data_IF_479778440651
#
_entry.id   IF_479778440651
#
_cell.length_a   1.000
_cell.length_b   1.000
_cell.length_c   1.000
_cell.angle_alpha   90.00
_cell.angle_beta   90.00
_cell.angle_gamma   90.00
#
_symmetry.space_group_name_H-M   'P 1'
#
loop_
_entity.id
_entity.type
_entity.pdbx_description
1 polymer ?
#
# COMPACT_ATOMS: atom_id res chain seq x y z
N UNK A 1 7.27 -11.91 22.29
CA UNK A 1 6.99 -11.08 21.32
C UNK A 1 5.31 -11.37 20.30
N UNK A 2 4.72 -10.21 20.80
CA UNK A 2 3.15 -10.36 20.33
C UNK A 2 2.51 -9.88 18.58
N UNK A 3 2.79 -10.96 18.24
CA UNK A 3 2.11 -10.88 16.45
C UNK A 3 0.36 -10.37 16.76
N UNK A 4 0.49 -9.00 16.11
CA UNK A 4 -0.81 -8.26 16.17
C UNK A 4 -1.38 -8.39 14.87
N UNK A 5 -2.00 -8.19 14.45
CA UNK A 5 -2.92 -8.38 12.89
C UNK A 5 -3.56 -7.07 12.91
N UNK A 6 -2.91 -5.96 12.07
CA UNK A 6 -3.61 -4.62 11.58
C UNK A 6 -4.24 -4.84 10.73
N UNK A 7 -5.50 -4.72 10.61
CA UNK A 7 -6.17 -4.77 9.09
C UNK A 7 -5.47 -3.56 8.10
N UNK A 8 -5.68 -2.47 8.87
CA UNK A 8 -4.98 -1.29 7.53
C UNK A 8 -3.48 -1.27 7.19
N UNK A 9 -3.27 -2.85 7.45
CA UNK A 9 -1.88 -2.86 7.04
C UNK A 9 -1.70 -3.99 5.51
N UNK A 10 -2.95 -3.88 5.15
CA UNK A 10 -3.68 -4.49 3.76
C UNK A 10 -3.01 -3.86 3.03
N UNK A 11 -2.60 -4.28 1.32
CA UNK A 11 -2.06 -4.27 0.27
C UNK A 11 -3.01 -3.22 -0.43
N UNK A 12 -2.64 -2.75 -1.38
CA UNK A 12 -3.44 -1.58 -1.94
C UNK A 12 -4.23 -2.18 -2.75
N UNK A 13 -5.29 -1.28 -3.23
CA UNK A 13 -6.93 -1.63 -3.28
C UNK A 13 -7.23 -1.29 -4.53
N UNK A 14 -7.10 -2.53 -5.55
CA UNK A 14 -7.30 -1.81 -7.04
C UNK A 14 -9.05 -1.56 -7.03
N UNK A 15 -9.80 -1.88 -6.33
CA UNK A 15 -10.69 -2.01 -6.46
C UNK A 15 -11.79 -1.23 -5.26
N UNK A 16 -12.22 0.25 -5.58
CA UNK A 16 -12.98 0.80 -4.45
C UNK A 16 -14.31 0.78 -4.26
N UNK A 17 -14.92 0.61 -5.93
CA UNK A 17 -16.34 0.52 -5.91
C UNK A 17 -16.72 -0.56 -5.78
N UNK A 18 -16.24 -1.72 -5.53
CA UNK A 18 -16.48 -3.27 -5.47
C UNK A 18 -17.34 -4.09 -6.37
N UNK A 19 -17.03 -3.63 -7.48
CA UNK A 19 -17.18 -3.92 -9.03
C UNK A 19 -16.73 -5.27 -9.07
N UNK A 20 -15.83 -6.05 -8.31
CA UNK A 20 -14.76 -7.51 -8.24
C UNK A 20 -14.32 -7.56 -9.44
N UNK A 21 -13.47 -6.56 -9.98
CA UNK A 21 -12.42 -6.40 -11.37
C UNK A 21 -11.95 -7.29 -11.12
N UNK A 22 -11.59 -8.38 -12.48
CA UNK A 22 -11.14 -9.26 -12.72
C UNK A 22 -9.18 -9.48 -12.78
N UNK A 23 -9.15 -9.84 -12.79
CA UNK A 23 -7.12 -10.47 -12.64
C UNK A 23 -6.54 -9.24 -13.72
N UNK A 24 -7.44 -9.36 -14.64
CA UNK A 24 -7.00 -8.21 -16.33
C UNK A 24 -7.37 -7.05 -15.92
N UNK A 25 -8.43 -6.78 -14.88
CA UNK A 25 -8.25 -5.44 -14.99
C UNK A 25 -8.01 -4.50 -13.39
N UNK A 26 -7.75 -5.76 -13.23
CA UNK A 26 -6.74 -5.23 -11.55
C UNK A 26 -5.15 -5.03 -12.12
N UNK A 27 -4.48 -5.85 -13.15
CA UNK A 27 -3.42 -5.47 -14.07
C UNK A 27 -3.26 -4.09 -14.96
N UNK A 28 -3.88 -3.98 -15.30
CA UNK A 28 -4.53 -2.32 -16.17
C UNK A 28 -4.76 -1.26 -15.25
N UNK A 29 -5.47 -1.62 -13.86
CA UNK A 29 -5.34 -0.65 -12.75
C UNK A 29 -4.04 -0.59 -12.00
N UNK A 30 -3.61 -1.36 -12.11
CA UNK A 30 -1.86 -1.45 -10.83
C UNK A 30 -1.25 -0.79 -12.52
N UNK A 31 -1.14 -0.97 -13.61
CA UNK A 31 -0.07 -0.17 -14.94
C UNK A 31 -0.40 1.21 -14.78
N UNK A 32 -1.99 1.70 -14.98
CA UNK A 32 -2.08 3.10 -14.62
C UNK A 32 -1.81 3.87 -13.64
N UNK A 33 -1.81 3.17 -12.19
CA UNK A 33 -1.47 3.38 -11.02
C UNK A 33 -0.07 3.91 -11.12
N UNK A 34 0.60 3.43 -11.57
CA UNK A 34 2.62 3.73 -11.89
C UNK A 34 2.37 4.56 -12.85
N UNK A 35 1.91 4.59 -14.04
CA UNK A 35 1.73 5.87 -14.66
C UNK A 35 1.55 7.09 -14.61
N UNK A 36 0.54 7.23 -13.52
CA UNK A 36 0.18 8.37 -13.21
C UNK A 36 0.65 8.69 -11.44
N UNK A 37 1.75 8.17 -11.22
CA UNK A 37 2.75 8.29 -9.68
C UNK A 37 1.70 7.98 -8.70
N UNK A 38 1.07 7.05 -8.48
CA UNK A 38 -0.02 6.56 -7.59
C UNK A 38 -0.95 7.72 -7.51
N UNK A 39 -1.62 8.74 -8.40
CA UNK A 39 -2.42 9.54 -8.46
C UNK A 39 -3.61 9.15 -9.43
N UNK A 40 -5.15 9.41 -8.78
CA UNK A 40 -6.17 9.28 -9.86
C UNK A 40 -6.33 10.32 -10.69
N UNK A 41 -7.04 10.16 -11.73
CA UNK A 41 -7.05 11.25 -12.71
C UNK A 41 -8.72 11.24 -12.35
N UNK A 42 -9.34 12.27 -12.64
CA UNK A 42 -11.06 12.41 -12.69
C UNK A 42 -11.85 11.66 -13.27
N UNK A 43 -11.32 11.65 -14.52
CA UNK A 43 -11.59 10.30 -16.15
C UNK A 43 -11.07 9.18 -15.97
N UNK A 44 -10.37 8.56 -14.62
CA UNK A 44 -10.12 7.62 -14.56
C UNK A 44 -11.08 5.86 -14.98
N UNK A 45 -11.03 5.11 -15.66
CA UNK A 45 -12.02 4.41 -15.91
C UNK A 45 -11.63 3.27 -14.59
N UNK A 46 -10.38 2.93 -13.97
CA UNK A 46 -10.56 2.25 -12.91
C UNK A 46 -10.87 2.79 -11.37
N UNK A 47 -11.36 2.72 -10.25
CA UNK A 47 -11.27 3.32 -8.86
C UNK A 47 -10.71 2.76 -8.05
N UNK A 48 -8.96 2.84 -7.98
CA UNK A 48 -8.03 2.03 -7.23
C UNK A 48 -7.82 3.14 -6.12
N UNK A 49 -7.40 2.41 -4.97
CA UNK A 49 -7.00 3.30 -4.08
C UNK A 49 -5.18 4.53 -3.98
N UNK A 50 -5.40 5.50 -3.99
CA UNK A 50 -4.19 6.47 -4.77
C UNK A 50 -3.11 6.49 -3.26
N UNK A 51 -2.02 6.23 -4.03
CA UNK A 51 -0.31 6.76 -2.89
C UNK A 51 -0.75 7.45 -1.67
N UNK A 52 -1.36 8.59 -1.93
CA UNK A 52 -1.89 9.30 -0.60
C UNK A 52 -2.46 8.50 0.14
N UNK A 53 -3.80 7.73 -0.20
CA UNK A 53 -4.49 7.05 0.82
C UNK A 53 -3.76 5.89 1.12
N UNK A 54 -3.24 4.97 0.55
CA UNK A 54 -1.92 3.96 1.21
C UNK A 54 -1.33 4.19 2.28
N UNK A 55 -1.08 5.49 1.85
CA UNK A 55 0.43 6.14 2.98
C UNK A 55 -0.77 6.45 4.26
N UNK A 56 -1.48 7.21 4.15
CA UNK A 56 -2.23 7.77 5.62
C UNK A 56 -3.06 6.86 6.10
N UNK A 57 -3.54 5.78 5.63
CA UNK A 57 -4.17 4.79 6.33
C UNK A 57 -3.16 3.75 7.28
N UNK A 58 -1.96 3.63 6.74
CA UNK A 58 -1.01 3.20 6.91
C UNK A 58 -0.08 3.88 8.27
N UNK A 59 -0.02 5.17 8.38
CA UNK A 59 0.19 6.05 8.93
C UNK A 59 -0.87 6.05 10.41
N UNK A 60 -2.02 6.43 9.90
CA UNK A 60 -2.93 6.39 10.92
C UNK A 60 -3.36 4.76 12.42
N UNK A 61 -2.94 3.95 11.23
CA UNK A 61 -2.95 2.79 12.21
C UNK A 61 -1.96 2.56 12.67
N UNK A 62 -0.36 2.82 12.16
CA UNK A 62 0.92 2.91 13.14
C UNK A 62 0.63 3.60 14.13
N UNK A 63 0.38 5.01 14.58
CA UNK A 63 -0.04 5.47 15.31
C UNK A 63 -0.49 4.51 16.83
N UNK A 64 -0.85 3.46 16.55
CA UNK A 64 -1.24 2.32 17.83
C UNK A 64 -0.24 1.66 18.88
N UNK A 65 1.03 2.06 17.97
CA UNK A 65 2.12 1.27 18.10
C UNK A 65 3.15 2.12 18.66
N UNK A 66 3.09 3.76 18.64
CA UNK A 66 4.18 4.73 19.14
C UNK A 66 4.48 4.40 20.57
N UNK A 67 4.35 3.37 21.46
CA UNK A 67 4.95 3.42 22.77
C UNK A 67 5.90 2.42 21.98
N UNK A 68 6.20 1.71 21.06
CA UNK A 68 7.20 0.80 20.95
C UNK A 68 8.08 1.51 20.17
N UNK A 69 9.66 1.43 20.33
CA UNK A 69 10.65 2.12 19.76
C UNK A 69 11.30 1.61 18.49
N UNK A 70 10.62 0.15 18.41
CA UNK A 70 10.98 -0.40 17.00
C UNK A 70 9.88 -1.25 16.79
N UNK A 71 8.85 -1.01 15.63
CA UNK A 71 8.24 -2.23 15.05
C UNK A 71 8.84 -3.83 13.62
N UNK A 72 8.41 -4.48 13.57
CA UNK A 72 8.56 -5.09 12.60
C UNK A 72 7.74 -4.82 12.03
N UNK A 73 7.29 -4.97 10.41
CA UNK A 73 5.78 -5.06 9.89
C UNK A 73 5.96 -5.70 8.91
N UNK A 74 4.80 -6.53 8.57
CA UNK A 74 4.92 -7.75 7.79
C UNK A 74 4.03 -7.48 6.44
N UNK A 75 4.30 -6.08 5.75
CA UNK A 75 3.38 -6.27 4.69
C UNK A 75 3.18 -6.51 3.09
N UNK A 76 3.22 -5.73 2.12
CA UNK A 76 3.11 -6.09 0.78
C UNK A 76 3.35 -5.65 -0.09
N UNK A 77 4.20 -5.77 -1.10
CA UNK A 77 4.97 -4.39 -1.99
C UNK A 77 4.75 -2.70 -2.31
N UNK A 78 3.21 -2.85 -2.95
CA UNK A 78 2.55 -1.31 -3.00
C UNK A 78 2.52 -0.43 -1.90
N UNK A 79 2.07 -1.08 -0.54
CA UNK A 79 2.81 -0.51 0.46
C UNK A 79 4.01 0.01 1.17
N UNK A 80 4.98 -1.50 0.65
CA UNK A 80 5.97 -0.62 0.91
C UNK A 80 6.77 0.56 0.47
N UNK A 81 6.71 0.72 -0.93
CA UNK A 81 6.80 1.61 -1.89
C UNK A 81 6.77 2.91 -1.63
N UNK A 82 5.21 3.11 -0.59
CA UNK A 82 5.16 4.60 -0.14
C UNK A 82 6.34 5.24 0.64
N UNK A 83 7.07 4.27 1.10
CA UNK A 83 8.07 4.64 2.20
C UNK A 83 9.63 4.68 1.42
N UNK A 84 9.49 3.71 0.45
CA UNK A 84 11.29 3.61 -0.42
C UNK A 84 11.27 4.02 -1.53
N UNK A 85 12.39 4.63 -2.24
CA UNK A 85 12.51 4.71 -3.41
C UNK A 85 12.80 3.59 -4.37
N UNK A 86 13.30 2.52 -3.88
CA UNK A 86 13.32 1.36 -4.66
C UNK A 86 12.75 0.85 -5.13
N UNK A 87 12.39 0.58 -6.73
CA UNK A 87 12.22 -0.32 -7.87
C UNK A 87 11.62 -1.29 -7.54
N UNK A 88 12.28 -2.44 -7.36
CA UNK A 88 11.79 -4.29 -6.86
C UNK A 88 12.29 -4.09 -5.01
N UNK A 89 11.40 -4.50 -4.62
CA UNK A 89 11.58 -5.40 -3.52
C UNK A 89 11.70 -6.96 -3.43
N UNK A 90 12.53 -7.48 -2.85
CA UNK A 90 12.53 -8.96 -3.46
C UNK A 90 11.85 -9.15 -2.29
N UNK A 91 11.33 -10.83 -2.49
CA UNK A 91 10.74 -11.52 -0.85
C UNK A 91 11.68 -11.77 0.27
N UNK A 92 11.14 -11.31 1.09
CA UNK A 92 11.61 -11.54 2.56
C UNK A 92 12.52 -10.32 2.29
N UNK A 93 12.75 -9.36 2.03
CA UNK A 93 14.05 -7.86 2.15
C UNK A 93 13.32 -7.01 3.36
N UNK A 94 14.57 -7.39 4.26
CA UNK A 94 14.12 -6.17 5.32
C UNK A 94 14.52 -4.78 5.10
N UNK A 95 13.93 -3.63 5.10
CA UNK A 95 14.32 -2.30 5.09
C UNK A 95 13.95 -2.02 6.25
N UNK A 96 14.59 -0.98 6.44
CA UNK A 96 14.38 -0.19 8.19
C UNK A 96 14.37 1.11 7.19
N UNK A 97 13.22 1.90 8.06
CA UNK A 97 12.80 3.48 7.83
C UNK A 97 12.37 3.68 8.88
N UNK A 98 12.90 5.25 9.16
CA UNK A 98 12.85 6.17 10.30
C UNK A 98 11.37 7.24 9.55
N UNK A 99 10.56 7.12 10.43
CA UNK A 99 9.13 7.91 10.11
C UNK A 99 8.99 8.77 10.77
#
# INVERSE_FOLDING_TARGET
MDLLVEPFFHEWRPDLDSLNYTGEAVAKAYRIFWENNGKLEENSCYRYETAEQVKQRFLAALEKYRRYDTVIIVPHGVLMRQFVSQKEIAYSEIITVDL
#
